data_IF_448064269383
#
_entry.id   IF_448064269383
#
_cell.length_a   1.000
_cell.length_b   1.000
_cell.length_c   1.000
_cell.angle_alpha   90.00
_cell.angle_beta   90.00
_cell.angle_gamma   90.00
#
_symmetry.space_group_name_H-M   'P 1'
#
loop_
_entity.id
_entity.type
_entity.pdbx_description
1 polymer ?
#
# COMPACT_ATOMS: atom_id res chain seq x y z
N UNK A 1 14.79 -7.26 10.62
CA UNK A 1 12.85 -8.25 9.90
C UNK A 1 13.64 -8.87 9.00
N UNK A 2 13.43 -10.08 9.10
CA UNK A 2 13.70 -11.19 8.01
C UNK A 2 11.96 -10.92 6.59
N UNK A 3 13.05 -11.47 5.35
CA UNK A 3 12.22 -11.23 4.31
C UNK A 3 10.90 -12.33 4.55
N UNK A 4 11.36 -13.94 4.97
CA UNK A 4 10.66 -14.77 5.41
C UNK A 4 9.01 -14.35 6.20
N UNK A 5 9.77 -13.63 7.34
CA UNK A 5 8.83 -12.72 7.88
C UNK A 5 7.95 -11.32 7.38
N UNK A 6 8.28 -10.53 6.17
CA UNK A 6 7.48 -9.92 5.83
C UNK A 6 6.55 -11.07 4.74
N UNK A 7 6.89 -11.95 4.11
CA UNK A 7 6.32 -12.69 2.90
C UNK A 7 4.90 -13.17 3.86
N UNK A 8 5.66 -13.80 4.89
CA UNK A 8 3.92 -14.56 5.88
C UNK A 8 3.20 -13.91 6.42
N UNK A 9 3.37 -12.17 6.77
CA UNK A 9 2.58 -10.95 6.95
C UNK A 9 1.87 -11.07 5.35
N UNK A 10 2.49 -10.48 4.61
CA UNK A 10 1.69 -10.18 3.30
C UNK A 10 0.54 -11.54 2.90
N UNK A 11 0.83 -12.52 3.07
CA UNK A 11 -0.01 -13.98 2.47
C UNK A 11 -1.05 -13.67 4.00
N UNK A 12 -0.69 -13.44 5.55
CA UNK A 12 -1.87 -13.10 5.92
C UNK A 12 -3.07 -12.52 6.12
N UNK A 13 -2.30 -11.21 5.66
CA UNK A 13 -3.10 -9.75 5.22
C UNK A 13 -3.98 -10.17 3.49
N UNK A 14 -3.39 -10.61 2.81
CA UNK A 14 -4.33 -11.36 1.83
C UNK A 14 -5.07 -12.35 1.95
N UNK A 15 -4.93 -13.05 2.83
CA UNK A 15 -6.11 -13.78 3.89
C UNK A 15 -6.99 -13.55 4.76
N UNK A 16 -6.56 -12.54 5.33
CA UNK A 16 -7.74 -11.65 5.73
C UNK A 16 -8.73 -10.53 5.14
N UNK A 17 -7.77 -10.05 3.96
CA UNK A 17 -8.89 -9.63 3.07
C UNK A 17 -10.00 -10.78 2.48
N UNK A 18 -9.50 -12.01 1.76
CA UNK A 18 -10.08 -12.80 1.05
C UNK A 18 -11.61 -13.56 1.41
N UNK A 19 -11.54 -13.69 3.41
CA UNK A 19 -12.33 -14.34 4.08
C UNK A 19 -13.35 -13.02 4.33
N UNK A 20 -12.87 -11.27 4.20
CA UNK A 20 -14.05 -10.74 4.27
C UNK A 20 -15.15 -10.81 2.72
N UNK A 21 -13.59 -10.29 1.93
CA UNK A 21 -14.51 -10.73 0.16
C UNK A 21 -15.58 -11.25 0.07
N UNK A 22 -15.19 -12.70 0.44
CA UNK A 22 -15.45 -13.95 0.04
C UNK A 22 -17.46 -13.88 0.86
N UNK A 23 -17.30 -13.04 2.12
CA UNK A 23 -18.63 -13.21 2.73
C UNK A 23 -19.68 -12.16 2.51
N UNK A 24 -19.30 -11.15 1.24
CA UNK A 24 -19.87 -9.97 1.17
C UNK A 24 -20.94 -10.61 -0.31
N UNK A 25 -21.73 -9.24 -0.31
CA UNK A 25 -22.98 -9.42 -1.19
C UNK A 25 -22.47 -9.21 -2.48
N UNK A 26 -23.62 -9.88 -3.44
CA UNK A 26 -22.82 -9.65 -5.01
C UNK A 26 -22.84 -8.44 -5.34
N UNK A 27 -23.99 -7.53 -4.93
CA UNK A 27 -23.99 -6.08 -4.67
C UNK A 27 -23.37 -5.19 -4.29
N UNK A 28 -22.40 -5.48 -3.45
CA UNK A 28 -21.33 -4.79 -2.63
C UNK A 28 -20.26 -4.43 -3.30
N UNK A 29 -19.90 -5.67 -4.68
CA UNK A 29 -18.82 -5.52 -5.53
C UNK A 29 -18.79 -4.28 -6.27
N UNK A 30 -19.95 -3.59 -6.39
CA UNK A 30 -20.26 -2.56 -7.19
C UNK A 30 -20.35 -1.17 -6.65
N UNK A 31 -20.00 -1.36 -5.20
CA UNK A 31 -20.24 -0.17 -4.44
C UNK A 31 -18.87 0.89 -4.82
N UNK A 32 -18.94 1.69 -4.67
CA UNK A 32 -18.15 3.19 -5.23
C UNK A 32 -17.11 3.17 -3.54
N UNK A 33 -15.73 3.58 -3.85
CA UNK A 33 -15.06 3.08 -3.10
C UNK A 33 -14.32 4.73 -2.72
N UNK A 34 -13.46 5.04 -1.92
CA UNK A 34 -12.42 6.51 -1.56
C UNK A 34 -12.10 6.36 -2.98
N UNK A 35 -11.23 5.53 -3.73
CA UNK A 35 -10.74 5.72 -4.96
C UNK A 35 -11.58 6.16 -6.34
N UNK A 36 -11.46 7.72 -6.74
CA UNK A 36 -12.34 7.97 -7.47
C UNK A 36 -12.50 7.07 -8.58
N UNK A 37 -13.80 6.90 -9.04
CA UNK A 37 -14.49 5.87 -10.55
C UNK A 37 -14.06 4.35 -10.36
N UNK A 38 -13.51 4.29 -8.86
CA UNK A 38 -13.05 2.55 -8.82
C UNK A 38 -14.44 1.99 -7.32
N UNK A 39 -15.32 1.22 -7.94
CA UNK A 39 -15.50 -0.02 -7.03
C UNK A 39 -14.86 -0.90 -6.33
N UNK A 40 -15.73 -1.56 -5.31
CA UNK A 40 -15.16 -2.62 -4.61
C UNK A 40 -14.37 -4.00 -5.45
N UNK A 41 -15.20 -3.65 -6.98
CA UNK A 41 -14.52 -5.32 -7.74
C UNK A 41 -13.14 -4.13 -8.52
N UNK A 42 -13.25 -3.14 -8.37
CA UNK A 42 -11.62 -2.13 -9.20
C UNK A 42 -10.72 -2.31 -8.28
N UNK A 43 -10.50 -2.17 -7.00
CA UNK A 43 -10.04 -2.67 -5.91
C UNK A 43 -9.28 -4.23 -5.88
N UNK A 44 -10.11 -5.13 -5.88
CA UNK A 44 -9.85 -6.73 -6.28
C UNK A 44 -8.61 -6.81 -7.66
N UNK A 45 -9.07 -5.95 -8.77
CA UNK A 45 -8.79 -6.04 -10.11
C UNK A 45 -7.43 -5.46 -9.62
N UNK A 46 -7.58 -4.27 -9.06
CA UNK A 46 -6.08 -3.47 -9.37
C UNK A 46 -4.80 -4.74 -8.36
N UNK A 47 -5.36 -5.59 -7.41
CA UNK A 47 -4.69 -6.09 -6.55
C UNK A 47 -4.19 -7.61 -7.55
N UNK A 48 -5.23 -7.90 -8.27
CA UNK A 48 -5.05 -8.98 -9.17
C UNK A 48 -3.68 -9.14 -9.91
N UNK A 49 -4.05 -7.54 -10.43
CA UNK A 49 -2.83 -7.12 -11.42
C UNK A 49 -1.62 -7.19 -10.83
N UNK A 50 -1.34 -6.73 -9.75
CA UNK A 50 -0.29 -5.93 -9.30
C UNK A 50 0.48 -7.76 -8.15
N UNK A 51 -0.18 -8.25 -8.23
CA UNK A 51 0.13 -9.38 -7.24
C UNK A 51 1.12 -9.92 -8.83
N UNK A 52 0.18 -10.50 -9.72
CA UNK A 52 0.64 -11.06 -10.85
C UNK A 52 1.81 -10.53 -11.44
N UNK A 53 1.91 -8.99 -11.32
CA UNK A 53 2.76 -8.57 -12.07
C UNK A 53 4.15 -8.50 -11.27
N UNK A 54 4.25 -8.31 -9.74
CA UNK A 54 4.63 -9.04 -8.91
C UNK A 54 5.90 -10.29 -8.91
N UNK A 55 4.87 -10.71 -8.98
CA UNK A 55 5.45 -12.44 -9.59
C UNK A 55 6.26 -12.51 -10.60
N UNK A 56 6.00 -12.02 -11.58
CA UNK A 56 6.44 -11.57 -13.02
C UNK A 56 7.56 -10.98 -13.02
N UNK A 57 7.64 -10.14 -12.37
CA UNK A 57 8.86 -9.02 -11.63
C UNK A 57 10.40 -9.69 -10.86
N UNK A 58 9.70 -11.04 -9.94
CA UNK A 58 10.16 -11.90 -9.38
C UNK A 58 10.96 -13.18 -10.01
N UNK A 59 10.34 -13.72 -11.10
CA UNK A 59 10.71 -14.63 -12.10
C UNK A 59 10.92 -14.57 -13.38
N UNK A 60 10.38 -13.51 -13.94
CA UNK A 60 11.40 -13.10 -15.38
C UNK A 60 11.43 -11.71 -15.24
N UNK A 61 12.48 -10.97 -15.24
CA UNK A 61 12.51 -9.70 -14.76
C UNK A 61 12.39 -8.67 -16.55
N UNK A 62 13.09 -9.59 -17.02
CA UNK A 62 13.04 -8.96 -18.66
C UNK A 62 12.08 -8.80 -19.11
N UNK A 63 10.69 -10.01 -19.15
CA UNK A 63 9.65 -9.77 -19.37
C UNK A 63 9.06 -9.02 -18.60
N UNK A 64 8.84 -8.72 -16.79
CA UNK A 64 8.09 -7.70 -16.48
C UNK A 64 8.86 -6.52 -16.90
N UNK A 65 10.03 -5.83 -17.57
CA UNK A 65 10.27 -5.15 -18.09
C UNK A 65 9.86 -4.21 -19.50
N UNK A 66 9.60 -5.58 -19.83
CA UNK A 66 9.18 -5.06 -21.44
C UNK A 66 7.28 -4.93 -21.40
N UNK A 67 6.87 -5.62 -20.31
CA UNK A 67 5.35 -5.07 -20.19
C UNK A 67 5.34 -3.63 -19.66
N UNK A 68 6.27 -3.23 -18.66
CA UNK A 68 5.93 -1.40 -18.35
C UNK A 68 6.90 -0.52 -19.53
N UNK A 69 7.59 -1.19 -20.04
CA UNK A 69 7.89 -0.52 -21.33
C UNK A 69 6.24 -0.34 -22.69
N UNK A 70 5.51 -1.42 -22.30
CA UNK A 70 4.40 -1.59 -23.45
C UNK A 70 3.42 -0.39 -22.58
N UNK A 71 3.00 -0.47 -21.20
CA UNK A 71 2.39 0.25 -20.46
C UNK A 71 2.68 1.98 -20.59
N UNK A 72 3.78 2.14 -20.48
CA UNK A 72 4.81 4.03 -20.90
C UNK A 72 4.42 4.21 -22.01
N UNK A 73 4.68 3.06 -23.25
CA UNK A 73 3.96 4.09 -24.69
C UNK A 73 2.95 4.10 -24.81
N UNK A 74 1.60 3.00 -24.06
CA UNK A 74 0.49 3.74 -24.36
C UNK A 74 -0.12 5.02 -23.80
N UNK A 75 0.66 4.93 -22.55
CA UNK A 75 0.59 6.71 -21.73
C UNK A 75 1.39 7.88 -22.87
N UNK A 76 2.44 7.64 -23.30
CA UNK A 76 2.60 8.22 -24.05
C UNK A 76 2.41 8.78 -25.01
N UNK A 77 1.11 7.73 -25.94
CA UNK A 77 -0.04 7.88 -26.96
C UNK A 77 -1.39 8.94 -26.08
N UNK A 78 -1.18 8.98 -25.19
CA UNK A 78 -2.52 9.43 -24.45
C UNK A 78 -3.58 8.22 -24.15
N UNK A 79 -2.90 7.16 -24.11
CA UNK A 79 -4.35 6.36 -23.82
C UNK A 79 -4.55 6.06 -22.07
N UNK A 80 -5.22 5.26 -21.53
CA UNK A 80 -5.67 5.17 -20.01
C UNK A 80 -4.75 3.99 -19.79
N UNK A 81 -3.96 4.06 -19.45
CA UNK A 81 -2.84 2.93 -18.83
C UNK A 81 -3.89 2.21 -17.26
N UNK A 82 -4.09 3.01 -16.68
CA UNK A 82 -4.64 2.87 -15.73
C UNK A 82 -6.17 1.78 -16.13
N UNK A 83 -7.32 1.99 -17.28
CA UNK A 83 -8.18 1.46 -18.16
C UNK A 83 -7.63 -0.03 -18.75
N UNK A 84 -6.58 -0.03 -19.44
CA UNK A 84 -5.94 -1.20 -19.85
C UNK A 84 -5.52 -2.10 -18.84
N UNK A 85 -5.02 -1.34 -17.47
CA UNK A 85 -4.80 -2.32 -16.85
C UNK A 85 -5.66 -3.58 -15.92
N UNK A 86 -6.96 -2.34 -16.05
CA UNK A 86 -8.29 -2.65 -14.92
C UNK A 86 -9.09 -3.78 -16.32
N UNK A 87 -9.22 -3.00 -17.25
CA UNK A 87 -10.11 -3.71 -18.21
C UNK A 87 -10.59 -5.27 -18.55
N UNK A 88 -9.34 -6.13 -18.45
CA UNK A 88 -9.32 -7.63 -18.38
C UNK A 88 -10.27 -8.09 -17.54
N UNK A 89 -10.29 -7.36 -16.64
CA UNK A 89 -10.46 -7.58 -14.92
C UNK A 89 -12.09 -7.13 -14.82
N UNK A 90 -12.47 -6.23 -15.27
CA UNK A 90 -13.96 -5.16 -14.85
C UNK A 90 -14.97 -6.51 -16.19
N UNK A 91 -14.57 -7.07 -16.84
CA UNK A 91 -15.53 -8.28 -17.54
C UNK A 91 -15.51 -9.23 -17.15
N UNK A 92 -14.89 -9.48 -15.64
CA UNK A 92 -15.22 -10.70 -14.95
C UNK A 92 -16.49 -10.35 -13.63
N UNK A 93 -17.10 -12.01 -13.82
CA UNK A 93 -18.02 -12.28 -12.54
C UNK A 93 -17.49 -11.87 -11.34
N UNK A 94 -17.62 -11.62 -10.23
CA UNK A 94 -16.93 -11.48 -8.88
C UNK A 94 -16.41 -12.92 -8.85
N UNK A 95 -16.79 -13.77 -8.71
CA UNK A 95 -16.35 -15.12 -8.44
C UNK A 95 -15.02 -15.78 -9.41
N UNK A 96 -15.08 -15.24 -10.70
CA UNK A 96 -14.03 -14.97 -11.68
C UNK A 96 -13.24 -14.07 -10.94
N UNK A 97 -13.28 -13.06 -10.57
CA UNK A 97 -12.28 -12.04 -10.25
C UNK A 97 -11.79 -12.41 -9.02
N UNK A 98 -12.41 -12.79 -7.62
CA UNK A 98 -11.92 -13.12 -6.88
C UNK A 98 -10.69 -14.45 -6.57
N UNK A 99 -11.14 -15.58 -7.95
CA UNK A 99 -10.13 -16.51 -8.26
C UNK A 99 -8.89 -16.16 -8.81
N UNK A 100 -9.41 -14.80 -9.86
CA UNK A 100 -8.06 -14.39 -10.89
C UNK A 100 -7.05 -13.68 -9.37
N UNK A 101 -7.43 -13.05 -8.35
CA UNK A 101 -6.80 -12.87 -7.29
C UNK A 101 -6.11 -13.64 -7.04
N UNK A 102 -7.01 -14.88 -6.20
CA UNK A 102 -6.20 -16.15 -5.72
C UNK A 102 -5.10 -16.48 -6.18
N UNK A 103 -4.85 -16.40 -7.74
CA UNK A 103 -4.19 -17.11 -8.23
C UNK A 103 -2.87 -16.34 -8.50
N UNK A 104 -3.18 -15.24 -8.69
CA UNK A 104 -2.07 -13.87 -8.92
C UNK A 104 -1.44 -14.05 -7.60
N UNK A 105 -1.86 -14.11 -6.11
CA UNK A 105 -1.20 -13.80 -4.87
C UNK A 105 -0.20 -15.66 -4.67
N UNK A 106 -1.19 -16.35 -4.79
CA UNK A 106 -0.51 -17.82 -4.95
C UNK A 106 1.01 -18.00 -5.48
N UNK A 107 0.69 -17.08 -6.73
CA UNK A 107 1.91 -17.46 -7.85
C UNK A 107 2.77 -16.29 -7.09
N UNK A 108 2.63 -14.98 -6.69
CA UNK A 108 3.49 -14.23 -6.04
C UNK A 108 4.39 -14.93 -4.87
N UNK A 109 3.40 -15.65 -3.85
CA UNK A 109 3.79 -16.51 -2.88
C UNK A 109 5.12 -17.21 -3.19
N UNK A 110 4.53 -18.22 -4.24
CA UNK A 110 5.70 -19.19 -4.73
C UNK A 110 6.60 -18.53 -5.25
N UNK A 111 6.96 -17.59 -6.32
CA UNK A 111 8.24 -16.74 -6.89
C UNK A 111 8.97 -16.28 -5.61
N UNK A 112 7.70 -15.89 -4.63
CA UNK A 112 9.01 -14.51 -3.06
C UNK A 112 9.47 -15.49 -2.45
N UNK A 113 9.15 -17.44 -2.74
CA UNK A 113 9.89 -18.41 -1.81
C UNK A 113 11.28 -18.27 -1.42
N UNK A 114 12.12 -17.80 -2.54
CA UNK A 114 13.64 -17.59 -2.66
C UNK A 114 14.39 -16.32 -2.76
N UNK A 115 13.00 -15.26 -2.44
CA UNK A 115 14.05 -14.20 -2.31
C UNK A 115 14.81 -13.92 -0.52
N UNK A 116 15.81 -13.50 -0.90
CA UNK A 116 16.81 -13.63 -0.02
C UNK A 116 17.21 -11.66 0.65
N UNK A 117 18.00 -11.55 1.61
CA UNK A 117 17.95 -9.87 1.77
C UNK A 117 19.03 -9.33 1.04
N UNK A 118 19.51 -10.39 0.14
CA UNK A 118 20.41 -9.63 -0.86
C UNK A 118 19.56 -9.48 -2.26
N UNK A 119 18.60 -10.13 -2.49
CA UNK A 119 18.20 -9.76 -3.19
C UNK A 119 17.30 -8.38 -4.31
N UNK A 120 17.52 -7.76 -5.14
CA UNK A 120 16.85 -6.56 -5.42
C UNK A 120 15.44 -6.89 -6.91
N UNK A 121 14.72 -6.62 -6.63
CA UNK A 121 13.48 -6.82 -7.78
C UNK A 121 13.52 -5.28 -8.14
N UNK A 122 13.07 -5.69 -9.74
CA UNK A 122 12.72 -4.48 -10.64
C UNK A 122 11.29 -4.20 -10.53
N UNK A 123 11.27 -2.66 -10.17
CA UNK A 123 9.62 -2.47 -10.33
C UNK A 123 9.47 -1.23 -11.61
N UNK A 124 8.30 -0.65 -11.27
CA UNK A 124 7.90 0.53 -11.92
C UNK A 124 8.63 1.65 -12.21
N UNK A 125 9.72 1.52 -11.02
CA UNK A 125 10.27 2.41 -10.94
C UNK A 125 11.76 1.85 -10.58
N UNK A 126 12.60 2.51 -9.39
CA UNK A 126 13.95 1.75 -9.13
C UNK A 126 14.13 0.72 -8.51
N UNK A 127 14.78 -0.09 -8.82
CA UNK A 127 14.62 -1.17 -7.82
C UNK A 127 14.43 -1.74 -6.90
N UNK A 128 14.36 -2.34 -5.73
CA UNK A 128 13.70 -2.10 -4.75
C UNK A 128 14.02 -3.72 -3.92
N UNK A 129 14.68 -3.18 -2.86
CA UNK A 129 15.36 -4.82 -2.10
C UNK A 129 14.19 -5.63 -1.57
N UNK A 130 14.30 -7.12 -1.54
CA UNK A 130 13.40 -7.93 -1.36
C UNK A 130 12.11 -7.24 -0.51
N UNK A 131 12.76 -6.98 0.91
CA UNK A 131 12.27 -6.76 2.26
C UNK A 131 11.17 -5.98 1.83
N UNK A 132 11.62 -4.52 0.85
CA UNK A 132 11.18 -3.64 1.07
C UNK A 132 9.95 -3.95 -0.12
N UNK A 133 10.07 -4.39 -1.07
CA UNK A 133 8.83 -4.69 -1.97
C UNK A 133 8.28 -5.68 -0.98
N UNK A 134 8.29 -6.60 -0.69
CA UNK A 134 7.45 -7.65 -0.05
C UNK A 134 6.31 -6.42 0.70
N UNK A 135 7.11 -5.57 1.49
CA UNK A 135 6.50 -4.39 2.38
C UNK A 135 5.24 -3.87 1.49
N UNK A 136 6.27 -2.99 0.22
CA UNK A 136 5.30 -2.44 -0.28
C UNK A 136 3.80 -2.98 -1.15
N UNK A 137 4.26 -4.55 -1.19
CA UNK A 137 3.00 -5.37 -1.82
C UNK A 137 1.49 -5.59 -0.34
N UNK A 138 2.36 -5.90 0.95
CA UNK A 138 1.78 -5.80 2.02
C UNK A 138 0.91 -4.46 1.54
N UNK A 139 1.54 -3.20 1.66
CA UNK A 139 0.60 -2.07 2.06
C UNK A 139 -0.33 -2.35 1.17
N UNK A 140 -0.01 -1.89 0.14
CA UNK A 140 -1.41 -1.59 -0.81
C UNK A 140 -2.61 -2.88 -0.92
N UNK A 141 -2.63 -4.46 -0.11
CA UNK A 141 -3.51 -5.06 0.14
C UNK A 141 -4.11 -4.57 1.21
N UNK A 142 -3.27 -4.18 2.47
CA UNK A 142 -3.67 -3.06 3.46
C UNK A 142 -5.01 -2.02 2.77
N UNK A 143 -3.93 -1.60 2.22
CA UNK A 143 -4.77 -0.04 2.14
C UNK A 143 -5.76 -0.20 0.76
N UNK A 144 -6.16 -0.58 0.12
CA UNK A 144 -6.80 -1.12 -0.56
C UNK A 144 -7.73 -1.83 -0.02
N UNK A 145 -7.80 -2.74 0.35
CA UNK A 145 -8.70 -3.48 1.56
C UNK A 145 -9.50 -2.74 2.51
N UNK A 146 -8.33 -1.52 2.65
CA UNK A 146 -9.35 -0.40 3.38
C UNK A 146 -10.17 0.39 2.86
N UNK A 147 -10.19 0.51 1.75
CA UNK A 147 -10.87 1.45 0.67
C UNK A 147 -12.71 0.23 1.00
N UNK A 148 -11.88 -0.69 0.58
CA UNK A 148 -12.88 -1.97 0.31
C UNK A 148 -14.11 -1.63 1.64
N UNK A 149 -13.57 -1.71 2.58
CA UNK A 149 -14.05 -1.88 4.26
C UNK A 149 -14.85 -0.71 4.53
N UNK A 150 -14.45 0.70 4.44
CA UNK A 150 -14.91 1.76 4.38
C UNK A 150 -16.16 1.71 3.46
N UNK A 151 -16.29 1.10 1.92
CA UNK A 151 -17.24 1.20 1.27
C UNK A 151 -18.53 0.32 1.44
N UNK A 152 -18.00 -1.29 2.19
CA UNK A 152 -19.12 -1.80 2.79
C UNK A 152 -19.81 -1.44 4.13
N UNK A 153 -19.12 -0.58 4.89
CA UNK A 153 -19.44 -0.15 6.13
C UNK A 153 -19.14 -1.13 7.08
N UNK A 154 -17.39 -1.91 6.92
CA UNK A 154 -17.27 -3.11 8.12
C UNK A 154 -15.85 -2.23 8.54
N UNK A 155 -15.75 -2.50 10.10
CA UNK A 155 -14.20 -2.62 10.54
C UNK A 155 -13.32 -3.26 10.38
N UNK A 156 -11.68 -2.58 10.22
CA UNK A 156 -10.78 -3.68 10.25
C UNK A 156 -10.79 -4.39 11.51
N UNK A 157 -10.03 -5.71 11.38
CA UNK A 157 -10.02 -5.87 13.02
C UNK A 157 -8.29 -5.69 12.67
N UNK A 158 -7.55 -5.12 13.89
CA UNK A 158 -6.45 -4.43 13.95
C UNK A 158 -5.35 -5.71 14.10
N UNK A 159 -4.53 -5.49 13.61
CA UNK A 159 -3.19 -6.35 13.77
C UNK A 159 -1.39 -5.88 13.50
N UNK A 160 -0.69 -6.11 14.51
CA UNK A 160 0.62 -6.01 14.41
C UNK A 160 1.26 -5.89 12.97
N UNK A 161 0.69 -6.53 12.14
CA UNK A 161 1.41 -6.42 10.76
C UNK A 161 1.54 -4.71 10.49
N UNK A 162 0.64 -3.60 11.20
CA UNK A 162 0.44 -2.08 10.56
C UNK A 162 1.96 -1.56 10.97
N UNK A 163 2.85 -2.63 12.17
CA UNK A 163 4.17 -2.48 11.81
C UNK A 163 4.83 -2.15 10.82
N UNK A 164 4.53 -3.16 9.68
CA UNK A 164 5.70 -2.88 8.36
C UNK A 164 5.10 -1.36 7.75
N UNK A 165 3.73 -0.85 7.80
CA UNK A 165 3.25 0.11 7.10
C UNK A 165 4.03 1.56 8.00
N UNK A 166 3.89 1.02 9.06
CA UNK A 166 4.02 2.15 9.71
C UNK A 166 5.84 2.60 9.28
N UNK A 167 6.63 1.44 9.33
CA UNK A 167 8.22 1.65 9.29
C UNK A 167 7.86 2.23 7.59
N UNK A 168 6.89 1.76 6.71
CA UNK A 168 7.24 2.33 5.18
C UNK A 168 7.20 3.97 5.80
N UNK A 169 5.94 3.94 6.12
CA UNK A 169 5.83 5.75 6.26
C UNK A 169 6.54 6.50 6.83
N UNK A 170 7.41 5.68 8.16
CA UNK A 170 8.58 6.44 8.36
C UNK A 170 9.73 7.00 7.18
N UNK A 171 10.15 5.70 6.64
CA UNK A 171 10.99 5.80 6.12
C UNK A 171 11.23 6.77 4.37
N UNK A 172 9.66 6.77 4.08
CA UNK A 172 9.22 7.75 3.12
C UNK A 172 9.22 8.93 2.64
N UNK A 173 9.01 9.54 4.23
CA UNK A 173 9.20 10.91 4.70
C UNK A 173 10.07 11.64 3.67
N UNK A 174 10.79 11.05 3.02
CA UNK A 174 11.96 12.87 2.13
C UNK A 174 10.78 12.22 0.65
N UNK A 175 10.80 10.80 0.50
CA UNK A 175 9.95 11.00 -0.77
C UNK A 175 8.45 11.86 -1.17
N UNK A 176 7.68 11.63 0.60
CA UNK A 176 6.63 12.78 0.23
C UNK A 176 6.90 14.16 0.16
N UNK A 177 8.54 14.66 0.26
CA UNK A 177 8.56 16.06 -0.08
C UNK A 177 8.93 15.92 -1.76
N UNK A 178 9.83 15.01 -1.74
CA UNK A 178 10.73 14.65 -3.01
C UNK A 178 9.46 14.32 -4.55
N UNK A 179 8.99 13.49 -4.28
CA UNK A 179 7.57 13.28 -5.15
C UNK A 179 6.43 14.65 -5.32
N UNK A 180 6.61 15.74 -4.63
CA UNK A 180 6.24 16.99 -4.68
C UNK A 180 6.92 18.30 -5.62
N UNK A 181 8.30 17.77 -5.76
CA UNK A 181 9.25 18.66 -6.17
C UNK A 181 10.04 19.57 -5.30
N UNK A 182 9.53 19.03 -3.59
CA UNK A 182 10.07 19.96 -2.65
C UNK A 182 11.74 20.02 -1.71
N UNK A 183 12.15 20.23 -1.53
CA UNK A 183 13.80 19.90 -0.29
C UNK A 183 12.97 19.24 0.62
N UNK A 184 13.33 17.97 0.81
CA UNK A 184 13.40 17.06 1.89
C UNK A 184 13.50 18.10 3.27
N UNK A 185 13.23 17.86 3.99
CA UNK A 185 13.18 18.79 5.62
C UNK A 185 14.46 17.77 6.84
N UNK A 186 15.63 17.91 6.60
CA UNK A 186 16.00 17.09 7.50
C UNK A 186 15.98 17.13 8.85
N UNK A 187 15.38 17.89 9.66
CA UNK A 187 15.14 18.22 10.97
C UNK A 187 14.66 16.60 11.65
N UNK A 188 15.32 16.44 12.63
CA UNK A 188 14.83 14.56 12.86
C UNK A 188 13.04 14.71 13.35
N UNK A 189 12.51 13.72 13.06
CA UNK A 189 11.35 13.59 13.77
C UNK A 189 11.12 11.62 14.04
N UNK A 190 10.71 11.96 15.47
CA UNK A 190 10.51 10.38 16.12
C UNK A 190 8.64 9.91 15.93
N UNK A 191 8.63 9.05 15.50
CA UNK A 191 7.77 8.50 15.52
C UNK A 191 7.33 7.45 16.72
N UNK A 192 6.38 7.73 17.83
CA UNK A 192 5.60 6.60 18.53
C UNK A 192 4.42 5.91 18.62
N UNK A 193 4.59 4.96 18.47
CA UNK A 193 2.89 4.42 17.95
C UNK A 193 2.38 3.58 18.95
N UNK A 194 0.71 3.24 19.40
CA UNK A 194 0.82 2.50 19.90
C UNK A 194 0.23 1.36 18.91
N UNK A 195 1.00 -0.14 19.12
CA UNK A 195 0.55 -1.11 18.88
C UNK A 195 -1.36 -1.52 18.66
N UNK A 196 -1.64 -2.24 17.84
CA UNK A 196 -2.87 -3.05 18.11
C UNK A 196 -2.61 -4.41 20.06
N UNK A 197 -1.51 -5.15 19.94
CA UNK A 197 -0.95 -5.69 21.21
C UNK A 197 -0.93 -4.94 22.19
N UNK A 198 -0.72 -3.69 22.06
CA UNK A 198 -0.80 -3.08 23.50
C UNK A 198 1.21 -2.26 23.23
N UNK A 199 1.82 -2.70 22.90
CA UNK A 199 3.12 -2.64 22.85
C UNK A 199 3.50 -0.83 21.91
N UNK A 200 4.69 -0.39 22.25
CA UNK A 200 5.10 0.63 21.78
C UNK A 200 5.87 0.51 20.95
N UNK A 201 5.66 1.03 19.51
CA UNK A 201 6.56 1.28 18.60
C UNK A 201 7.50 2.94 18.46
N UNK A 202 8.67 2.78 18.51
CA UNK A 202 9.52 3.93 18.18
C UNK A 202 10.41 3.74 16.74
N UNK A 203 10.45 4.71 15.51
CA UNK A 203 10.87 5.18 14.61
C UNK A 203 11.72 6.56 14.54
N UNK A 204 12.83 6.21 13.97
CA UNK A 204 13.29 8.05 14.32
C UNK A 204 14.51 8.10 15.56
N UNK A 205 15.16 8.95 15.25
CA UNK A 205 16.28 9.30 16.95
C UNK A 205 15.59 9.59 18.23
N UNK A 206 16.34 8.90 18.85
CA UNK A 206 15.66 9.36 20.32
C UNK A 206 15.08 10.74 20.91
N UNK A 207 16.61 11.21 20.27
CA UNK A 207 16.83 12.83 21.05
C UNK A 207 15.86 13.75 19.73
N UNK A 208 15.40 13.54 18.93
CA UNK A 208 14.72 14.03 18.25
C UNK A 208 13.46 15.32 19.17
N UNK A 209 13.71 16.34 18.72
CA UNK A 209 12.68 17.22 19.56
C UNK A 209 11.26 17.55 18.84
N UNK A 210 11.00 16.99 17.77
CA UNK A 210 9.96 17.35 16.78
C UNK A 210 9.04 15.33 17.01
N UNK A 211 7.69 15.28 17.38
CA UNK A 211 7.16 14.11 16.87
C UNK A 211 5.81 13.98 16.12
N UNK A 212 5.73 12.99 15.98
CA UNK A 212 4.28 12.20 16.00
C UNK A 212 4.11 10.88 16.71
N UNK A 213 2.55 10.85 17.14
CA UNK A 213 2.10 10.36 18.12
C UNK A 213 0.86 9.55 18.42
N UNK A 214 0.77 8.58 18.38
CA UNK A 214 -0.81 8.14 18.59
C UNK A 214 -0.97 6.57 18.29
N UNK A 215 -2.14 6.12 17.30
CA UNK A 215 -2.71 4.65 17.16
C UNK A 215 -1.61 4.58 16.12
N UNK A 216 -1.10 3.15 16.30
CA UNK A 216 -0.43 2.69 14.85
C UNK A 216 -1.51 2.63 13.62
N UNK A 217 -2.86 2.68 13.92
CA UNK A 217 -3.70 2.67 12.63
C UNK A 217 -3.68 3.86 12.50
N UNK A 218 -4.05 4.96 13.21
CA UNK A 218 -3.96 6.28 12.75
C UNK A 218 -2.97 6.74 12.13
N UNK A 219 -1.83 6.38 11.99
CA UNK A 219 -0.39 6.63 11.16
C UNK A 219 -0.57 5.89 10.13
N UNK A 220 -0.76 4.71 10.10
CA UNK A 220 -1.06 3.71 8.48
C UNK A 220 -2.22 4.61 7.84
N UNK A 221 -3.32 4.96 8.41
CA UNK A 221 -3.81 5.48 7.37
C UNK A 221 -4.35 7.08 6.68
N UNK A 222 -2.87 8.28 7.86
CA UNK A 222 -3.16 8.95 7.12
C UNK A 222 -1.89 8.32 6.56
N UNK A 223 -0.72 8.15 6.50
CA UNK A 223 0.46 7.87 5.62
C UNK A 223 0.38 7.22 4.46
N UNK A 224 -0.98 6.20 4.05
CA UNK A 224 -1.51 5.72 2.95
C UNK A 224 -2.32 6.73 2.74
N UNK A 225 -2.91 7.43 3.29
CA UNK A 225 -3.87 8.89 2.36
C UNK A 225 -5.63 7.92 2.69
N UNK A 226 -5.65 7.14 3.62
CA UNK A 226 -6.81 6.24 3.63
C UNK A 226 -7.85 7.42 4.60
N UNK A 227 -7.12 8.37 5.40
CA UNK A 227 -7.79 9.05 6.47
C UNK A 227 -7.29 10.96 6.71
N UNK A 228 -7.93 11.72 6.54
CA UNK A 228 -7.03 12.83 6.27
C UNK A 228 -6.47 13.20 7.87
N UNK A 229 -5.48 13.69 8.28
CA UNK A 229 -4.78 13.90 9.76
C UNK A 229 -5.80 14.41 11.07
N UNK A 230 -6.45 15.68 10.27
CA UNK A 230 -8.23 16.20 11.28
C UNK A 230 -8.50 15.19 11.51
N UNK A 231 -9.26 13.84 11.14
CA UNK A 231 -10.16 12.53 11.20
C UNK A 231 -9.27 11.75 11.81
N UNK A 232 -8.06 11.92 12.89
CA UNK A 232 -7.01 11.05 13.78
C UNK A 232 -7.17 11.42 15.18
N UNK A 233 -6.63 10.82 15.75
CA UNK A 233 -6.24 10.91 16.83
C UNK A 233 -4.59 11.14 17.27
N UNK A 234 -4.06 11.35 16.39
CA UNK A 234 -2.73 11.80 16.29
C UNK A 234 -2.13 13.18 16.48
N UNK A 235 -1.01 13.69 17.65
CA UNK A 235 -0.48 14.32 18.28
C UNK A 235 0.77 14.36 17.74
N UNK A 236 1.18 16.02 16.51
CA UNK A 236 1.92 16.09 16.21
C UNK A 236 2.41 17.59 16.56
N UNK A 237 4.09 17.59 16.87
CA UNK A 237 4.57 18.70 17.73
C UNK A 237 5.79 18.79 16.56
N UNK A 238 5.84 19.91 15.81
CA UNK A 238 6.79 20.56 15.86
C UNK A 238 6.69 21.02 13.83
N UNK A 239 7.03 21.94 13.51
CA UNK A 239 7.30 22.64 12.27
C UNK A 239 7.15 21.06 11.00
N UNK A 240 8.31 20.70 11.05
CA UNK A 240 8.99 19.66 10.32
C UNK A 240 7.87 18.18 10.55
N UNK A 241 7.23 18.27 11.40
CA UNK A 241 6.54 17.09 11.88
C UNK A 241 5.21 17.60 11.43
N UNK A 242 4.78 18.31 11.61
CA UNK A 242 3.40 19.33 10.68
C UNK A 242 3.47 19.41 9.20
N UNK A 243 4.67 19.94 8.75
CA UNK A 243 4.52 19.59 7.21
C UNK A 243 4.65 18.40 6.87
N UNK A 244 5.27 17.58 7.32
CA UNK A 244 5.55 16.15 6.29
C UNK A 244 4.01 15.80 7.02
N UNK A 245 3.39 15.74 7.75
CA UNK A 245 1.79 14.83 7.63
C UNK A 245 0.79 15.34 7.44
N UNK A 246 1.16 16.53 6.44
CA UNK A 246 0.13 17.10 5.64
C UNK A 246 0.02 16.33 4.25
N UNK A 247 1.73 15.99 3.98
CA UNK A 247 1.48 16.12 2.72
C UNK A 247 2.33 14.34 2.90
N UNK A 248 1.67 13.38 3.99
CA UNK A 248 2.43 12.38 4.10
C UNK A 248 2.07 11.04 2.65
N UNK A 249 2.98 10.25 2.16
CA UNK A 249 2.47 9.04 1.23
C UNK A 249 3.59 8.59 0.89
N UNK A 250 3.28 7.33 1.42
CA UNK A 250 3.83 6.05 1.48
C UNK A 250 3.84 5.05 0.58
N UNK A 251 3.32 5.47 -0.49
CA UNK A 251 3.27 4.81 -1.91
C UNK A 251 3.33 5.41 -3.32
N UNK A 252 3.99 5.27 -4.31
CA UNK A 252 4.43 5.24 -5.48
C UNK A 252 3.21 5.99 -6.34
N UNK A 253 3.49 6.55 -6.96
CA UNK A 253 2.59 7.41 -7.93
C UNK A 253 2.35 9.18 -8.10
N UNK A 254 1.22 10.08 -8.56
CA UNK A 254 1.55 11.22 -8.39
C UNK A 254 1.34 11.46 -7.46
N UNK A 255 2.14 12.98 -6.89
CA UNK A 255 1.34 13.65 -5.78
C UNK A 255 -0.12 13.74 -5.55
N UNK A 256 -0.19 13.17 -4.24
CA UNK A 256 -1.85 13.58 -3.75
C UNK A 256 -1.99 14.63 -2.15
N UNK A 257 -2.78 15.42 -1.97
CA UNK A 257 -3.10 15.98 -0.80
C UNK A 257 -3.94 14.37 -0.06
N UNK A 258 -4.28 13.62 -0.58
CA UNK A 258 -5.06 12.78 0.28
C UNK A 258 -6.67 13.03 0.39
N UNK A 259 -7.66 12.31 1.12
CA UNK A 259 -8.55 12.67 1.44
C UNK A 259 -9.19 13.59 2.43
N UNK A 260 -10.01 14.66 2.02
CA UNK A 260 -10.57 16.18 2.59
C UNK A 260 -10.98 15.59 4.16
N UNK A 261 -11.58 16.72 5.02
CA UNK A 261 -11.71 16.02 6.10
C UNK A 261 -13.20 15.86 6.26
N UNK A 262 -13.35 14.88 7.19
CA UNK A 262 -15.04 14.38 7.30
C UNK A 262 -15.79 15.31 8.28
#
# INVERSE_FOLDING_TARGET
>A
MDVAVVRSNLIDEQEALDRIISGISLSDWDLDTASPGWSVADQIAHLAYFDNAAALAIASPDEFQESVQKLLEMYSRGEDAEDAILSPYRTMRPGELLEAWRDGRRNLSEKSYNLSADNRVVWYGPSMGSKSFLTARLMEVWAHGQDILDAIGLKREETDRLHHIAQLGFITRSWSFINRGQESIDTPVKVILKSPSGETWEFGPQGADESVSGSALDFCLVVTQRRNLKDTSLEVFGSAAVEWMKIAQAFAGPATDGPEPR
#
